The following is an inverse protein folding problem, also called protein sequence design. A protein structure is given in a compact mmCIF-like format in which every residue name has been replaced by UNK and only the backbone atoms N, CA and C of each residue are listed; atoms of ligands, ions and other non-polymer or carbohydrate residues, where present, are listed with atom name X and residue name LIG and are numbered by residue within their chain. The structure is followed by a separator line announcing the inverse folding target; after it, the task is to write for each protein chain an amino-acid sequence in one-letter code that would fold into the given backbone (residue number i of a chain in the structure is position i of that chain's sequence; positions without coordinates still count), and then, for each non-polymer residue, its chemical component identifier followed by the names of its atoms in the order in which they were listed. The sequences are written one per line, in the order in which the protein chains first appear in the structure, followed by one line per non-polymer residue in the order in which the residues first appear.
data_IF_088386903470
#
_entry.id   IF_088386903470
#
_cell.length_a   1.000
_cell.length_b   1.000
_cell.length_c   1.000
_cell.angle_alpha   90.00
_cell.angle_beta   90.00
_cell.angle_gamma   90.00
#
_symmetry.space_group_name_H-M   'P 1'
#
loop_
_entity.id
_entity.type
_entity.pdbx_description
1 polymer ?
#
# COMPACT_ATOMS: atom_id res chain seq x y z
N UNK A 1 45.44 58.53 -10.08
CA UNK A 1 45.39 56.99 -10.10
C UNK A 1 44.69 56.57 -8.94
N UNK A 2 43.18 56.00 -9.48
CA UNK A 2 42.40 55.59 -7.96
C UNK A 2 42.36 53.96 -8.73
N UNK A 3 42.88 52.76 -8.11
CA UNK A 3 42.72 51.12 -8.30
C UNK A 3 41.70 50.90 -8.11
N UNK A 4 40.55 50.62 -8.99
CA UNK A 4 39.73 49.32 -8.34
C UNK A 4 39.65 48.15 -8.15
N UNK A 5 39.62 47.73 -6.71
CA UNK A 5 39.71 46.56 -6.80
C UNK A 5 38.00 45.36 -7.06
N UNK A 6 38.35 44.52 -7.95
CA UNK A 6 37.07 43.74 -8.09
C UNK A 6 37.14 43.21 -6.61
N UNK A 7 36.11 42.66 -6.16
CA UNK A 7 36.06 41.50 -5.22
C UNK A 7 35.39 40.50 -6.26
N UNK A 8 35.51 39.74 -6.20
CA UNK A 8 35.05 38.28 -7.18
C UNK A 8 34.13 37.81 -5.81
N UNK A 9 33.17 37.61 -5.43
CA UNK A 9 32.31 37.05 -5.06
C UNK A 9 32.17 35.73 -5.50
N UNK A 10 32.90 34.36 -4.75
CA UNK A 10 32.97 33.38 -4.79
C UNK A 10 31.65 32.47 -4.51
N UNK A 11 30.94 32.83 -4.92
CA UNK A 11 29.59 31.78 -4.70
C UNK A 11 29.85 30.36 -4.93
N UNK A 12 30.49 29.61 -3.43
CA UNK A 12 30.05 27.95 -3.40
C UNK A 12 29.07 27.92 -3.04
N UNK A 13 28.46 27.09 -4.08
CA UNK A 13 26.80 26.43 -4.14
C UNK A 13 26.70 25.79 -3.22
N UNK A 14 26.08 26.02 -1.71
CA UNK A 14 25.85 25.38 -1.29
C UNK A 14 25.17 24.19 -1.62
N UNK A 15 25.76 22.36 -1.31
CA UNK A 15 24.94 21.16 -1.71
C UNK A 15 23.62 21.19 -1.76
N UNK A 16 22.74 20.86 -2.32
CA UNK A 16 21.44 20.74 -2.61
C UNK A 16 20.84 20.28 -1.17
N UNK A 17 20.26 20.91 0.00
CA UNK A 17 19.49 20.56 0.91
C UNK A 17 18.35 19.68 1.01
N UNK A 18 17.94 19.39 -0.33
CA UNK A 18 17.31 19.14 -1.17
C UNK A 18 17.39 17.31 -0.89
N UNK A 19 18.89 17.10 -1.47
CA UNK A 19 19.22 15.51 -1.57
C UNK A 19 19.34 15.02 -0.27
N UNK A 20 19.37 15.11 1.24
CA UNK A 20 19.20 14.99 2.30
C UNK A 20 18.04 14.67 2.52
N UNK A 21 16.70 15.28 2.50
CA UNK A 21 15.36 15.36 2.84
C UNK A 21 14.75 14.21 2.41
N UNK A 22 15.10 13.33 1.33
CA UNK A 22 14.51 12.13 0.47
C UNK A 22 15.20 10.50 1.14
N UNK A 23 16.01 10.90 2.55
CA UNK A 23 16.76 9.68 2.93
C UNK A 23 15.97 8.53 2.58
N UNK A 24 15.54 7.30 1.71
CA UNK A 24 15.33 6.04 2.01
C UNK A 24 16.34 5.39 3.02
N UNK A 25 17.07 5.95 3.67
CA UNK A 25 17.70 4.71 4.75
C UNK A 25 17.33 5.29 5.64
N UNK A 26 16.38 6.16 6.17
CA UNK A 26 15.34 5.84 7.35
C UNK A 26 15.41 4.99 8.06
N UNK A 27 15.42 4.75 9.26
CA UNK A 27 15.51 3.41 10.34
C UNK A 27 14.21 3.53 10.45
N UNK A 28 13.67 1.97 10.59
CA UNK A 28 12.62 1.88 10.77
C UNK A 28 12.05 1.79 12.51
N UNK A 29 11.35 2.87 12.79
CA UNK A 29 10.69 3.67 14.02
C UNK A 29 9.54 2.64 14.43
N UNK A 30 8.76 3.12 15.65
CA UNK A 30 7.66 2.03 15.87
C UNK A 30 7.02 3.04 16.94
N UNK A 31 5.16 2.93 16.63
CA UNK A 31 4.44 3.23 17.37
C UNK A 31 3.06 2.63 18.02
N UNK A 32 2.98 2.91 19.17
CA UNK A 32 2.01 2.58 20.15
C UNK A 32 0.76 2.53 19.54
N UNK A 33 -0.26 1.73 18.98
CA UNK A 33 -1.82 2.10 18.64
C UNK A 33 -2.79 1.44 18.86
N UNK A 34 -2.85 1.28 20.01
CA UNK A 34 -3.87 0.38 21.20
C UNK A 34 -3.35 -0.77 21.35
N UNK A 35 -3.77 -2.05 20.99
CA UNK A 35 -3.21 -3.38 21.55
C UNK A 35 -1.98 -3.70 20.24
N UNK A 36 -1.94 -3.05 19.65
CA UNK A 36 -0.97 -3.05 18.26
C UNK A 36 0.03 -2.41 18.24
N UNK A 37 1.93 -2.44 17.86
CA UNK A 37 2.95 -1.88 18.03
C UNK A 37 3.04 -2.12 16.31
N UNK A 38 3.53 -0.60 15.71
CA UNK A 38 3.13 -0.66 14.14
C UNK A 38 4.90 -0.19 13.88
N UNK A 39 5.49 -0.96 12.97
CA UNK A 39 6.56 -0.59 12.68
C UNK A 39 6.41 0.56 11.22
N UNK A 40 7.12 1.28 11.15
CA UNK A 40 6.93 2.53 10.07
C UNK A 40 8.31 2.91 9.60
N UNK A 41 8.04 3.40 8.39
CA UNK A 41 9.06 5.12 8.07
C UNK A 41 8.49 6.01 7.19
N UNK A 42 9.13 7.23 7.83
CA UNK A 42 8.24 8.48 7.79
C UNK A 42 9.60 9.49 6.77
N UNK A 43 9.67 9.21 5.29
CA UNK A 43 10.29 9.88 4.57
C UNK A 43 9.72 11.53 4.15
N UNK A 44 10.96 12.45 4.11
CA UNK A 44 10.67 13.84 4.01
C UNK A 44 10.27 14.16 5.15
N UNK A 45 10.03 15.67 5.22
CA UNK A 45 9.67 16.56 6.28
C UNK A 45 8.60 16.77 6.86
N UNK A 46 8.47 16.79 7.86
CA UNK A 46 7.30 16.87 8.80
C UNK A 46 6.68 18.07 8.68
N UNK A 47 7.17 19.29 7.88
CA UNK A 47 6.07 20.24 7.29
C UNK A 47 5.56 19.74 6.14
N UNK A 48 5.52 18.80 5.39
CA UNK A 48 5.38 18.82 4.22
C UNK A 48 3.74 17.90 4.37
N UNK A 49 2.99 17.88 3.71
CA UNK A 49 1.54 17.24 3.34
C UNK A 49 1.86 15.76 3.46
N UNK A 50 0.98 15.28 4.39
CA UNK A 50 1.15 13.74 4.49
C UNK A 50 0.76 12.66 3.54
N UNK A 51 1.54 12.01 3.20
CA UNK A 51 0.86 10.75 2.45
C UNK A 51 1.44 9.36 3.22
N UNK A 52 0.09 8.66 3.53
CA UNK A 52 -0.24 7.46 3.91
C UNK A 52 0.22 6.15 2.96
N UNK A 53 1.33 5.40 2.98
CA UNK A 53 1.37 4.22 2.10
C UNK A 53 0.51 2.84 2.89
N UNK A 54 -0.26 2.51 2.47
CA UNK A 54 -1.45 1.10 2.99
C UNK A 54 -0.55 -0.29 2.06
N UNK A 55 0.24 -0.86 2.37
CA UNK A 55 0.34 -2.16 1.88
C UNK A 55 -0.82 -3.28 1.49
N UNK A 56 -0.48 -3.84 0.59
CA UNK A 56 -1.60 -4.94 0.85
C UNK A 56 -1.45 -6.53 1.54
N UNK A 57 -1.73 -7.50 0.86
CA UNK A 57 -2.15 -8.57 1.52
C UNK A 57 -0.58 -9.65 2.06
N UNK A 58 0.01 -9.84 3.30
CA UNK A 58 1.46 -10.14 3.73
C UNK A 58 2.57 -9.28 2.88
N UNK A 59 2.23 -8.32 2.51
CA UNK A 59 3.10 -7.52 2.29
C UNK A 59 3.70 -6.03 2.87
N UNK A 60 5.19 -6.16 3.36
CA UNK A 60 5.63 -5.42 4.21
C UNK A 60 6.12 -3.97 3.42
N UNK A 61 6.26 -2.94 4.18
CA UNK A 61 6.84 -1.70 3.85
C UNK A 61 7.34 -1.77 2.70
N UNK A 62 8.75 -2.29 3.02
CA UNK A 62 9.58 -2.52 1.77
C UNK A 62 9.04 -3.06 0.42
N UNK A 63 7.83 -3.38 0.28
CA UNK A 63 7.10 -3.68 -0.98
C UNK A 63 6.83 -2.55 -1.44
N UNK A 64 7.01 -1.22 -1.25
CA UNK A 64 6.71 -0.16 -1.65
C UNK A 64 8.38 0.15 -2.56
N UNK A 65 7.96 0.15 -3.35
CA UNK A 65 9.34 0.67 -4.34
C UNK A 65 10.01 1.87 -4.17
N UNK A 66 11.59 1.51 -3.76
CA UNK A 66 11.94 2.69 -3.11
C UNK A 66 12.37 3.70 -4.18
N UNK A 67 12.24 3.75 -5.46
CA UNK A 67 11.65 5.21 -6.68
C UNK A 67 10.79 5.62 -6.46
N UNK A 68 9.49 4.85 -6.05
CA UNK A 68 7.96 5.84 -6.29
C UNK A 68 8.09 6.19 -4.52
N UNK A 69 8.56 5.95 -3.82
CA UNK A 69 8.49 6.15 -2.25
C UNK A 69 9.83 7.62 -2.52
N UNK A 70 10.52 7.70 -3.10
CA UNK A 70 11.51 8.95 -3.45
C UNK A 70 10.95 10.12 -4.16
N UNK A 71 10.24 9.50 -5.58
CA UNK A 71 9.81 10.79 -6.02
C UNK A 71 8.77 11.39 -5.65
N UNK A 72 7.43 10.70 -4.74
CA UNK A 72 6.55 11.21 -3.61
C UNK A 72 7.49 12.08 -2.97
N UNK A 73 8.04 11.79 -2.27
CA UNK A 73 8.92 12.65 -1.65
C UNK A 73 9.48 14.04 -2.40
N UNK A 74 10.08 14.19 -3.63
CA UNK A 74 10.55 14.81 -3.86
C UNK A 74 9.61 15.80 -4.42
N UNK A 75 8.48 15.11 -4.51
CA UNK A 75 7.12 16.31 -4.89
C UNK A 75 6.69 16.79 -3.83
N UNK A 76 7.29 16.89 -2.79
CA UNK A 76 6.98 17.55 -0.89
C UNK A 76 6.15 16.93 -0.84
N UNK A 77 5.48 15.34 -0.76
CA UNK A 77 5.02 15.08 0.56
C UNK A 77 5.82 14.51 1.43
N UNK A 78 5.20 14.16 2.45
CA UNK A 78 5.78 13.13 4.00
C UNK A 78 5.53 12.24 3.58
N UNK A 79 6.11 11.15 2.94
CA UNK A 79 5.80 9.73 2.92
C UNK A 79 5.34 8.93 3.94
N UNK A 80 4.50 8.65 4.61
CA UNK A 80 4.56 7.27 5.76
C UNK A 80 4.43 6.42 5.26
N UNK A 81 4.58 5.03 5.41
CA UNK A 81 5.11 3.56 5.02
C UNK A 81 5.30 2.95 6.04
N UNK A 82 4.31 2.00 6.44
CA UNK A 82 4.35 0.86 7.51
C UNK A 82 4.17 -0.58 7.33
N UNK A 83 4.66 -1.06 7.81
CA UNK A 83 3.74 -2.63 8.51
C UNK A 83 2.62 -3.01 8.62
N UNK A 84 1.23 -3.52 7.91
CA UNK A 84 0.49 -3.62 8.82
C UNK A 84 0.30 -4.58 9.94
N UNK A 85 -0.56 -4.53 10.96
CA UNK A 85 -0.37 -5.80 11.50
C UNK A 85 -0.35 -7.49 11.38
N UNK A 86 0.06 -8.31 12.01
CA UNK A 86 0.31 -9.31 11.76
C UNK A 86 1.36 -9.67 9.98
N UNK A 87 2.41 -8.40 10.02
CA UNK A 87 3.23 -8.80 9.11
C UNK A 87 4.27 -7.56 9.18
N UNK A 88 5.56 -8.13 8.73
CA UNK A 88 7.10 -7.55 8.98
C UNK A 88 6.96 -6.92 10.13
N UNK A 89 7.69 -6.37 10.83
CA UNK A 89 7.95 -5.80 12.08
C UNK A 89 6.90 -5.41 13.05
N UNK A 90 5.97 -4.98 12.55
CA UNK A 90 4.47 -5.01 13.31
C UNK A 90 4.38 -5.86 14.14
N UNK A 91 3.55 -5.72 15.43
CA UNK A 91 2.56 -6.87 15.85
C UNK A 91 2.48 -8.02 15.48
N UNK A 92 2.54 -9.37 15.87
CA UNK A 92 2.24 -10.30 15.69
C UNK A 92 1.33 -10.38 16.82
N UNK A 93 -0.20 -11.01 15.99
CA UNK A 93 -1.21 -11.95 17.33
C UNK A 93 -0.71 -12.49 17.65
N UNK A 94 -0.69 -12.88 19.21
CA UNK A 94 -0.29 -14.15 20.19
C UNK A 94 -1.39 -14.23 21.41
N UNK A 95 -1.84 -15.83 21.46
CA UNK A 95 -1.29 -16.77 20.57
C UNK A 95 -2.26 -16.84 19.58
N UNK A 96 -1.42 -17.28 18.67
CA UNK A 96 -2.48 -17.62 16.91
C UNK A 96 -3.12 -18.62 17.46
N UNK A 97 -4.52 -18.41 16.89
CA UNK A 97 -5.30 -19.75 16.31
C UNK A 97 -5.29 -20.21 15.91
N UNK A 98 -4.91 -21.88 15.84
CA UNK A 98 -4.69 -22.55 14.14
C UNK A 98 -6.00 -22.00 13.48
N UNK A 99 -5.54 -21.87 12.08
CA UNK A 99 -6.83 -21.55 10.80
C UNK A 99 -6.86 -22.51 9.99
N UNK A 100 -7.88 -23.58 10.06
CA UNK A 100 -7.91 -24.53 8.94
C UNK A 100 -8.54 -23.69 7.87
N UNK A 101 -7.82 -23.08 6.74
CA UNK A 101 -7.81 -22.07 5.81
C UNK A 101 -8.40 -22.90 4.82
N UNK A 102 -8.53 -23.96 4.20
CA UNK A 102 -9.13 -24.99 4.03
C UNK A 102 -10.78 -24.64 4.30
N UNK A 103 -11.11 -25.17 5.36
CA UNK A 103 -12.14 -25.38 5.79
C UNK A 103 -13.34 -23.93 5.93
N UNK A 104 -11.94 -22.70 6.24
CA UNK A 104 -12.79 -21.25 6.45
C UNK A 104 -13.50 -20.83 4.93
N UNK A 105 -12.22 -21.21 3.69
CA UNK A 105 -12.69 -21.04 2.48
C UNK A 105 -13.41 -21.89 1.83
N UNK A 106 -14.09 -23.24 2.49
CA UNK A 106 -15.27 -23.66 2.32
C UNK A 106 -16.70 -23.17 2.74
N UNK A 107 -16.59 -22.69 3.79
CA UNK A 107 -17.59 -21.62 4.52
C UNK A 107 -17.71 -20.39 3.82
N UNK A 108 -17.05 -19.40 3.62
CA UNK A 108 -17.24 -18.41 2.90
C UNK A 108 -17.93 -19.07 1.51
N UNK A 109 -17.12 -19.81 0.44
CA UNK A 109 -18.13 -20.15 -0.65
C UNK A 109 -19.31 -21.12 -0.19
N UNK A 110 -20.09 -21.45 1.20
CA UNK A 110 -21.17 -21.93 1.34
C UNK A 110 -22.26 -20.15 2.38
N UNK A 111 -21.58 -18.97 2.14
CA UNK A 111 -22.38 -17.86 2.51
C UNK A 111 -22.37 -17.82 3.96
N UNK A 112 -21.71 -18.86 4.65
CA UNK A 112 -21.36 -18.96 6.30
C UNK A 112 -20.64 -17.49 6.91
N UNK A 113 -20.98 -17.20 7.74
CA UNK A 113 -19.87 -16.15 9.09
C UNK A 113 -18.61 -16.48 9.24
N UNK A 114 -17.49 -16.10 8.70
CA UNK A 114 -15.77 -16.38 9.15
C UNK A 114 -15.56 -16.26 10.49
N UNK A 115 -14.74 -16.46 10.86
CA UNK A 115 -14.37 -16.21 12.29
C UNK A 115 -12.67 -15.29 12.45
N UNK A 116 -12.98 -14.38 11.76
CA UNK A 116 -11.88 -13.72 11.27
C UNK A 116 -11.15 -13.08 12.68
N UNK A 117 -10.00 -13.36 13.48
CA UNK A 117 -9.45 -12.07 14.68
C UNK A 117 -9.33 -11.26 14.96
N UNK A 118 -9.65 -10.26 13.41
CA UNK A 118 -9.68 -8.79 12.96
C UNK A 118 -10.40 -8.59 12.05
N UNK A 119 -10.65 -7.45 11.86
CA UNK A 119 -11.75 -6.87 10.36
C UNK A 119 -10.43 -5.92 9.73
N UNK A 120 -11.22 -5.78 8.21
CA UNK A 120 -9.97 -4.37 7.69
C UNK A 120 -10.40 -3.28 8.22
N UNK A 121 -12.12 -2.73 9.23
CA UNK A 121 -12.02 -1.98 9.75
C UNK A 121 -10.60 -1.89 10.97
N UNK A 122 -10.50 -2.89 11.70
CA UNK A 122 -9.60 -2.61 12.96
C UNK A 122 -8.26 -1.65 12.78
N UNK A 123 -8.22 -2.75 10.91
CA UNK A 123 -6.70 -2.47 10.32
C UNK A 123 -6.82 -0.88 9.47
N UNK A 124 -7.88 -0.30 9.51
CA UNK A 124 -8.08 1.02 9.21
C UNK A 124 -8.31 2.24 10.54
N UNK A 125 -8.29 1.58 11.17
CA UNK A 125 -7.81 1.87 12.81
C UNK A 125 -6.43 2.11 13.24
N UNK A 126 -5.62 1.02 13.04
CA UNK A 126 -4.47 0.70 13.47
C UNK A 126 -3.86 1.81 12.36
N UNK A 127 -3.88 2.22 11.38
CA UNK A 127 -3.64 3.08 10.34
C UNK A 127 -3.84 4.70 10.58
N UNK A 128 -5.29 4.78 10.54
CA UNK A 128 -5.80 6.35 12.01
C UNK A 128 -4.60 6.27 12.70
N UNK A 129 -4.68 5.63 14.25
CA UNK A 129 -4.13 5.23 15.21
C UNK A 129 -2.44 5.87 15.03
N UNK A 130 -1.99 5.49 14.13
CA UNK A 130 -0.09 5.86 13.73
C UNK A 130 -0.18 6.91 13.21
N UNK A 131 -1.34 8.01 12.12
CA UNK A 131 -0.94 9.17 12.01
C UNK A 131 -1.33 9.71 13.32
N UNK A 132 -1.99 9.49 14.25
CA UNK A 132 -2.40 10.28 15.43
C UNK A 132 -1.28 9.98 16.25
N UNK A 133 -0.28 9.06 16.22
CA UNK A 133 0.65 8.90 17.48
C UNK A 133 1.94 9.96 16.50
N UNK A 134 1.92 10.11 14.73
CA UNK A 134 2.85 11.33 14.35
C UNK A 134 2.09 12.42 14.36
N UNK A 135 1.07 12.87 15.21
CA UNK A 135 0.94 14.05 14.95
C UNK A 135 0.18 14.79 13.76
N UNK A 136 -0.02 13.90 12.98
CA UNK A 136 -0.64 14.84 11.68
C UNK A 136 -2.42 14.61 11.49
N UNK A 137 -2.77 15.97 11.47
CA UNK A 137 -4.58 15.79 11.23
C UNK A 137 -4.94 15.73 10.14
N UNK A 138 -4.41 15.93 9.16
CA UNK A 138 -4.66 15.26 8.05
C UNK A 138 -3.84 14.93 6.40
N UNK A 139 -4.52 13.94 5.75
CA UNK A 139 -3.41 13.02 5.07
C UNK A 139 -3.53 12.65 4.04
N UNK A 140 -3.06 12.39 2.96
CA UNK A 140 -3.38 11.45 1.37
C UNK A 140 -3.29 10.29 1.84
N UNK A 141 -3.85 9.63 1.37
CA UNK A 141 -3.54 8.07 1.98
C UNK A 141 -3.84 7.06 0.16
N UNK A 142 -2.64 6.34 -0.46
CA UNK A 142 -2.50 5.97 -1.39
C UNK A 142 -2.78 4.08 -0.92
N UNK A 143 -3.34 3.32 -1.20
CA UNK A 143 -3.88 2.14 -1.03
C UNK A 143 -3.50 0.76 -1.76
N UNK A 144 -2.72 -0.20 -1.73
CA UNK A 144 -2.77 -0.93 -2.87
C UNK A 144 -3.22 -2.24 -2.55
N UNK A 145 -4.06 -2.81 -3.29
CA UNK A 145 -4.80 -4.37 -3.01
C UNK A 145 -5.44 -4.26 -1.96
N UNK A 146 -5.38 -5.34 -1.01
CA UNK A 146 -5.75 -5.21 0.45
C UNK A 146 -5.87 -3.82 1.48
N UNK A 147 -4.04 -2.87 1.07
CA UNK A 147 -4.49 -1.53 1.50
C UNK A 147 -5.38 -0.82 0.79
N UNK A 148 -5.62 -0.86 -0.43
CA UNK A 148 -6.68 -0.07 -1.02
C UNK A 148 -8.30 -0.29 0.15
N UNK A 149 -8.80 -1.51 0.21
CA UNK A 149 -9.61 -1.96 0.38
C UNK A 149 -9.68 -1.38 2.38
N UNK A 150 -8.35 -1.52 2.69
CA UNK A 150 -8.22 -0.28 4.05
C UNK A 150 -8.52 0.68 3.83
N UNK A 151 -7.55 1.25 3.11
CA UNK A 151 -7.98 2.70 2.51
C UNK A 151 -9.54 3.31 2.43
N UNK A 152 -10.16 2.39 2.00
CA UNK A 152 -11.67 2.57 1.70
C UNK A 152 -12.15 2.55 3.17
N UNK A 153 -11.84 2.06 4.19
CA UNK A 153 -12.63 1.75 5.81
C UNK A 153 -12.11 3.54 6.29
N UNK A 154 -10.58 3.74 5.73
CA UNK A 154 -10.35 4.91 6.37
C UNK A 154 -10.38 5.99 5.96
N UNK A 155 -11.18 6.29 4.92
CA UNK A 155 -11.95 7.21 4.14
C UNK A 155 -13.18 7.79 5.03
N UNK A 156 -13.69 6.50 5.07
CA UNK A 156 -15.29 6.31 5.72
C UNK A 156 -14.99 6.84 7.44
N UNK A 157 -14.04 6.28 8.26
CA UNK A 157 -13.77 6.18 9.34
C UNK A 157 -13.19 7.69 9.36
N UNK A 158 -12.52 8.28 8.79
CA UNK A 158 -12.13 9.71 9.28
C UNK A 158 -11.80 10.21 7.45
N UNK A 159 -13.39 10.75 7.40
CA UNK A 159 -13.30 11.89 6.14
C UNK A 159 -13.25 13.07 5.96
N UNK A 160 -12.96 13.97 7.46
CA UNK A 160 -12.65 14.74 7.64
C UNK A 160 -10.94 15.11 7.21
N UNK A 161 -11.04 13.89 7.61
CA UNK A 161 -9.01 13.82 7.49
C UNK A 161 -8.42 13.51 6.52
N UNK A 162 -8.84 12.85 5.51
CA UNK A 162 -8.50 12.14 4.23
C UNK A 162 -8.71 13.27 3.40
N UNK A 163 -7.50 13.83 2.81
CA UNK A 163 -7.57 15.00 1.57
C UNK A 163 -7.53 14.56 0.11
N UNK A 164 -7.40 13.11 0.07
CA UNK A 164 -7.82 12.45 -1.23
C UNK A 164 -7.07 11.42 -0.79
N UNK A 165 -7.90 9.94 -1.63
CA UNK A 165 -7.83 8.86 -1.36
C UNK A 165 -7.45 8.28 -3.28
N UNK A 166 -6.42 7.56 -2.89
CA UNK A 166 -5.54 6.82 -4.31
C UNK A 166 -6.08 5.31 -3.76
N UNK A 167 -6.71 4.53 -4.61
CA UNK A 167 -6.68 3.10 -4.58
C UNK A 167 -6.34 2.67 -5.61
N UNK A 168 -4.95 1.60 -5.64
CA UNK A 168 -4.33 1.01 -6.48
C UNK A 168 -4.50 -0.49 -6.61
N UNK A 169 -5.40 -0.88 -7.96
CA UNK A 169 -5.22 -2.87 -8.35
C UNK A 169 -6.40 -3.14 -6.91
N UNK A 170 -6.88 -2.80 -6.74
CA UNK A 170 -8.00 -3.49 -5.32
C UNK A 170 -9.57 -3.16 -5.76
N UNK A 171 -9.93 -3.65 -4.77
CA UNK A 171 -11.42 -4.55 -4.86
C UNK A 171 -12.86 -3.92 -4.16
N UNK A 172 -13.93 -3.68 -4.34
CA UNK A 172 -14.96 -3.34 -3.58
C UNK A 172 -15.46 -4.49 -2.69
N UNK A 173 -14.94 -5.84 -2.87
CA UNK A 173 -15.81 -7.01 -2.31
C UNK A 173 -16.77 -7.36 -3.06
N UNK A 174 -17.73 -7.01 -3.70
CA UNK A 174 -19.19 -7.26 -4.27
C UNK A 174 -18.76 -8.84 -4.52
N UNK A 175 -20.12 -9.33 -4.80
CA UNK A 175 -20.44 -10.75 -5.49
C UNK A 175 -20.17 -10.68 -7.12
N UNK A 176 -19.65 -11.80 -7.19
CA UNK A 176 -20.39 -11.43 -8.96
C UNK A 176 -18.89 -11.23 -9.97
N UNK A 177 -18.15 -10.38 -9.00
CA UNK A 177 -16.78 -9.55 -9.82
C UNK A 177 -16.04 -10.88 -10.55
N UNK A 178 -15.28 -10.62 -11.53
CA UNK A 178 -14.50 -11.70 -11.53
C UNK A 178 -13.15 -12.19 -10.79
N UNK A 179 -13.26 -13.80 -10.34
CA UNK A 179 -12.31 -14.47 -9.72
C UNK A 179 -11.00 -14.45 -10.46
N UNK A 180 -10.03 -14.56 -9.61
CA UNK A 180 -8.79 -15.03 -10.09
C UNK A 180 -8.69 -16.74 -10.34
N UNK A 181 -7.41 -16.75 -11.76
CA UNK A 181 -7.50 -18.16 -12.48
C UNK A 181 -7.27 -18.77 -11.17
N UNK A 182 -7.80 -20.21 -11.51
CA UNK A 182 -8.04 -21.77 -10.69
C UNK A 182 -6.37 -22.26 -10.67
N UNK A 183 -5.34 -21.54 -11.82
CA UNK A 183 -4.16 -21.68 -11.32
C UNK A 183 -3.42 -20.83 -10.34
N UNK A 184 -3.88 -19.60 -9.83
CA UNK A 184 -3.35 -18.42 -9.47
C UNK A 184 -3.96 -19.00 -8.03
N UNK A 185 -5.37 -19.33 -8.10
CA UNK A 185 -6.11 -19.49 -6.32
C UNK A 185 -5.42 -21.04 -5.97
N UNK A 186 -4.63 -22.00 -6.79
CA UNK A 186 -3.52 -22.97 -6.46
C UNK A 186 -2.46 -22.60 -5.92
N UNK A 187 -2.05 -21.41 -6.27
CA UNK A 187 -0.61 -20.75 -6.22
C UNK A 187 -0.79 -20.45 -4.75
N UNK A 188 -1.78 -19.53 -4.62
CA UNK A 188 -2.24 -18.84 -2.89
C UNK A 188 -2.62 -19.77 -2.22
N UNK A 189 -3.11 -21.06 -2.48
CA UNK A 189 -3.31 -21.98 -1.70
C UNK A 189 -2.68 -22.99 -1.03
N UNK A 190 -1.63 -23.19 -1.87
CA UNK A 190 0.11 -24.10 -1.30
C UNK A 190 0.21 -23.53 -0.15
N UNK A 191 0.02 -24.96 0.96
CA UNK A 191 0.92 -24.96 2.18
C UNK A 191 2.49 -23.99 2.20
N UNK A 192 2.28 -24.25 3.48
CA UNK A 192 3.59 -23.51 3.97
C UNK A 192 4.61 -24.13 3.72
N UNK A 193 5.70 -23.95 3.04
CA UNK A 193 6.66 -25.06 3.01
C UNK A 193 7.70 -25.37 3.85
N UNK A 194 8.65 -26.35 3.82
CA UNK A 194 9.15 -27.68 5.37
C UNK A 194 10.07 -26.51 5.36
N UNK A 195 10.24 -25.82 4.63
CA UNK A 195 12.19 -24.95 4.60
C UNK A 195 12.11 -23.76 4.20
N UNK A 196 12.88 -22.96 4.50
CA UNK A 196 13.27 -21.67 4.26
C UNK A 196 13.18 -21.58 2.46
N UNK A 197 14.62 -22.23 2.03
CA UNK A 197 14.64 -22.39 0.73
C UNK A 197 13.33 -22.68 -0.12
N UNK A 198 12.31 -23.51 0.14
CA UNK A 198 11.30 -23.84 -0.61
C UNK A 198 10.33 -23.18 0.03
N UNK A 199 10.32 -21.81 0.79
CA UNK A 199 9.27 -20.95 1.30
C UNK A 199 9.47 -19.70 0.32
N UNK A 200 11.31 -19.77 0.09
CA UNK A 200 11.47 -18.12 -1.17
C UNK A 200 11.28 -18.92 -2.81
N UNK A 201 11.35 -19.84 -2.77
CA UNK A 201 10.48 -20.79 -4.06
C UNK A 201 9.37 -20.52 -4.47
N UNK A 202 8.35 -20.34 -3.52
CA UNK A 202 7.07 -20.41 -3.50
C UNK A 202 6.97 -19.09 -3.46
N UNK A 203 7.53 -18.24 -2.79
CA UNK A 203 6.62 -16.87 -3.13
C UNK A 203 7.54 -16.19 -4.10
N UNK A 204 8.89 -16.52 -4.63
CA UNK A 204 9.21 -15.85 -6.12
C UNK A 204 7.92 -16.63 -7.27
N UNK A 205 7.79 -17.59 -6.90
CA UNK A 205 6.72 -18.54 -7.96
C UNK A 205 4.90 -17.41 -8.18
N UNK A 206 4.80 -17.07 -6.96
CA UNK A 206 4.16 -16.16 -6.55
C UNK A 206 4.14 -15.27 -7.17
N UNK A 207 5.22 -14.32 -6.84
CA UNK A 207 5.49 -12.80 -7.25
C UNK A 207 5.41 -13.39 -9.14
N UNK A 208 5.99 -13.86 -9.64
CA UNK A 208 6.38 -14.67 -11.04
C UNK A 208 4.36 -14.38 -11.75
N UNK A 209 3.84 -14.76 -10.93
CA UNK A 209 2.24 -15.59 -11.39
C UNK A 209 1.50 -13.94 -11.11
N UNK A 210 1.86 -13.10 -10.24
CA UNK A 210 1.58 -11.80 -10.25
C UNK A 210 1.79 -10.95 -10.80
N UNK A 211 2.83 -11.09 -11.99
CA UNK A 211 3.89 -10.13 -12.60
C UNK A 211 2.53 -9.90 -14.09
N UNK A 212 2.99 -8.79 -14.74
CA UNK A 212 2.27 -8.61 -15.70
C UNK A 212 3.31 -9.41 -16.96
N UNK A 213 2.23 -10.22 -17.49
CA UNK A 213 2.70 -11.01 -18.88
C UNK A 213 3.88 -10.48 -19.96
N UNK A 214 3.85 -8.91 -20.24
CA UNK A 214 4.94 -8.22 -20.82
C UNK A 214 6.48 -8.19 -20.53
N UNK A 215 6.60 -8.41 -19.27
CA UNK A 215 7.41 -8.26 -18.49
C UNK A 215 7.99 -9.19 -17.51
N UNK A 216 9.31 -9.68 -18.84
CA UNK A 216 9.99 -10.99 -18.12
C UNK A 216 10.60 -10.53 -16.58
N UNK A 217 10.66 -10.95 -16.08
CA UNK A 217 11.35 -10.66 -14.78
C UNK A 217 12.57 -11.81 -14.49
N UNK A 218 13.70 -11.93 -14.08
CA UNK A 218 14.60 -12.82 -14.26
C UNK A 218 14.43 -13.18 -12.92
N UNK A 219 14.15 -14.81 -12.73
CA UNK A 219 13.99 -15.58 -11.53
C UNK A 219 14.91 -15.15 -10.42
N UNK A 220 15.83 -14.72 -10.93
CA UNK A 220 17.34 -14.05 -9.50
C UNK A 220 16.51 -13.38 -8.64
N UNK A 221 16.30 -12.45 -9.37
CA UNK A 221 15.42 -11.13 -8.76
C UNK A 221 14.33 -11.37 -8.01
N UNK A 222 13.39 -11.78 -8.37
CA UNK A 222 12.32 -12.58 -7.86
C UNK A 222 12.71 -13.49 -6.35
N UNK A 223 13.62 -14.14 -6.20
CA UNK A 223 14.31 -15.20 -5.18
C UNK A 223 14.99 -13.95 -4.38
N UNK A 224 15.76 -13.16 -4.60
CA UNK A 224 16.01 -11.84 -4.04
C UNK A 224 14.86 -10.82 -3.29
N UNK A 225 13.88 -10.76 -3.65
CA UNK A 225 13.08 -9.85 -3.33
C UNK A 225 12.26 -10.96 -2.00
N UNK A 226 12.00 -12.29 -2.66
CA UNK A 226 11.81 -13.24 -1.70
C UNK A 226 12.75 -13.42 -0.09
N UNK A 227 13.78 -13.21 -0.89
CA UNK A 227 14.76 -13.44 0.44
C UNK A 227 14.92 -12.11 1.34
N UNK A 228 14.71 -10.89 0.89
CA UNK A 228 14.66 -9.84 1.30
C UNK A 228 13.85 -9.42 2.56
N UNK A 229 12.36 -10.08 1.87
CA UNK A 229 11.01 -10.04 2.69
C UNK A 229 11.19 -10.55 3.79
N UNK A 230 11.61 -12.72 3.40
CA UNK A 230 11.67 -13.12 4.47
C UNK A 230 13.00 -13.35 5.61
N UNK A 231 14.07 -12.94 5.18
CA UNK A 231 14.53 -12.56 6.50
C UNK A 231 14.45 -11.34 7.24
N UNK A 232 13.73 -10.09 6.67
CA UNK A 232 13.44 -9.38 7.83
C UNK A 232 12.24 -9.16 8.02
N UNK A 233 10.99 -10.41 7.92
CA UNK A 233 9.96 -10.97 8.64
C UNK A 233 9.43 -12.22 8.16
N UNK A 234 9.16 -13.09 8.93
CA UNK A 234 8.55 -14.23 7.99
C UNK A 234 7.16 -14.71 9.07
N UNK A 235 5.99 -14.50 8.80
CA UNK A 235 4.95 -14.88 9.55
C UNK A 235 3.69 -15.27 8.35
N UNK A 236 3.92 -16.48 7.95
CA UNK A 236 2.57 -16.78 6.79
C UNK A 236 1.33 -17.21 7.62
N UNK A 237 1.41 -17.25 9.69
CA UNK A 237 -0.23 -17.41 9.95
C UNK A 237 -0.43 -15.85 9.84
N UNK A 238 -0.02 -14.77 10.17
CA UNK A 238 -0.17 -13.51 10.00
C UNK A 238 -0.76 -13.03 8.78
N UNK A 239 -0.33 -13.24 7.51
CA UNK A 239 -1.15 -13.24 6.11
C UNK A 239 -2.38 -14.28 6.39
N UNK A 240 -2.23 -15.45 6.71
CA UNK A 240 -3.73 -16.23 6.64
C UNK A 240 -4.72 -15.87 7.33
N UNK A 241 -4.75 -14.43 8.76
CA UNK A 241 -5.28 -13.86 9.52
C UNK A 241 -5.78 -12.49 8.72
N UNK A 242 -4.68 -11.97 7.71
CA UNK A 242 -5.28 -10.42 6.86
C UNK A 242 -6.06 -11.58 5.81
N UNK A 243 -5.58 -12.82 5.16
CA UNK A 243 -6.65 -13.24 4.27
C UNK A 243 -7.91 -13.76 4.74
N UNK A 244 -8.34 -13.61 6.19
CA UNK A 244 -9.35 -14.07 6.81
C UNK A 244 -10.17 -12.65 6.78
N UNK A 245 -9.30 -11.70 7.24
CA UNK A 245 -10.29 -10.19 7.24
C UNK A 245 -10.83 -9.95 6.33
N UNK A 246 -10.52 -10.44 4.82
CA UNK A 246 -10.64 -9.82 3.49
C UNK A 246 -11.82 -10.92 3.30
N UNK A 247 -11.73 -12.16 3.60
CA UNK A 247 -12.89 -12.88 3.22
C UNK A 247 -14.04 -12.76 4.08
N UNK A 248 -13.86 -12.56 5.30
CA UNK A 248 -14.61 -11.86 6.55
C UNK A 248 -16.08 -10.94 6.22
N UNK A 249 -15.27 -10.10 5.32
CA UNK A 249 -16.00 -8.94 4.72
C UNK A 249 -16.66 -9.24 3.29
N UNK A 250 -18.19 -8.72 3.51
CA UNK A 250 -18.57 -8.72 2.30
C UNK A 250 -18.99 -8.08 0.88
N UNK A 251 -19.17 -6.59 1.26
CA UNK A 251 -18.87 -6.15 -0.43
C UNK A 251 -19.25 -4.97 1.05
N UNK A 252 -18.39 -3.54 0.46
CA UNK A 252 -18.03 -2.32 0.42
C UNK A 252 -19.20 -1.08 -0.18
N UNK A 253 -19.95 -1.69 -0.54
CA UNK A 253 -20.41 -0.92 -2.12
C UNK A 253 -20.75 0.22 -1.12
N UNK A 254 -21.72 -0.35 -0.44
CA UNK A 254 -22.63 0.48 0.42
C UNK A 254 -21.50 1.80 1.08
N UNK A 255 -20.55 1.14 1.50
CA UNK A 255 -19.23 2.55 2.06
C UNK A 255 -18.89 3.02 0.99
N UNK A 256 -18.32 2.78 -0.26
CA UNK A 256 -17.95 3.01 -1.53
C UNK A 256 -18.71 4.56 -2.04
N UNK A 257 -19.98 4.31 -1.67
CA UNK A 257 -21.51 5.13 -2.23
C UNK A 257 -21.60 6.30 -1.33
N UNK A 258 -21.40 6.34 0.06
CA UNK A 258 -21.35 7.14 0.49
C UNK A 258 -19.86 7.90 0.89
N UNK A 259 -18.85 7.64 0.36
CA UNK A 259 -17.72 8.17 0.10
C UNK A 259 -17.65 9.44 -0.73
N UNK A 260 -17.31 10.49 0.23
CA UNK A 260 -17.39 12.43 -0.57
C UNK A 260 -15.73 12.76 -0.87
N UNK A 261 -14.64 11.31 -0.40
CA UNK A 261 -13.11 12.35 -0.48
C UNK A 261 -13.06 12.36 -2.30
N UNK A 262 -12.28 13.10 -2.59
CA UNK A 262 -11.34 12.99 -3.52
C UNK A 262 -10.65 11.90 -4.16
N UNK A 263 -11.19 11.19 -4.99
CA UNK A 263 -10.59 9.46 -5.06
C UNK A 263 -10.37 9.02 -6.51
N UNK A 264 -8.68 8.72 -7.08
CA UNK A 264 -8.42 8.36 -7.90
C UNK A 264 -8.27 6.74 -7.71
N UNK A 265 -8.82 6.18 -8.47
CA UNK A 265 -8.99 4.33 -8.50
C UNK A 265 -7.31 4.41 -10.20
N UNK A 266 -6.54 3.19 -9.67
CA UNK A 266 -5.63 3.13 -10.54
C UNK A 266 -5.74 1.54 -10.66
N UNK A 267 -5.47 0.95 -12.17
CA UNK A 267 -5.83 -0.53 -12.36
C UNK A 267 -5.41 -1.09 -13.55
N UNK A 268 -4.49 -2.05 -13.16
CA UNK A 268 -3.90 -2.57 -14.34
C UNK A 268 -5.03 -3.58 -15.39
N UNK A 269 -5.24 -3.46 -16.69
CA UNK A 269 -5.68 -4.33 -17.64
C UNK A 269 -5.23 -5.79 -17.89
N UNK A 270 -3.58 -6.49 -17.07
CA UNK A 270 -3.49 -7.47 -17.14
C UNK A 270 -3.34 -7.94 -15.37
N UNK A 271 -4.33 -7.64 -14.77
CA UNK A 271 -4.14 -8.22 -13.36
C UNK A 271 -4.80 -9.63 -13.31
N UNK A 272 -3.94 -10.32 -12.97
CA UNK A 272 -4.48 -11.70 -12.84
C UNK A 272 -5.14 -12.41 -11.57
N UNK A 273 -4.97 -10.89 -10.61
CA UNK A 273 -5.19 -11.51 -9.13
C UNK A 273 -6.58 -10.98 -8.91
N UNK A 274 -6.93 -9.81 -9.37
CA UNK A 274 -7.96 -8.60 -8.99
C UNK A 274 -8.00 -8.24 -10.42
N UNK A 275 -9.19 -8.87 -11.69
CA UNK A 275 -9.01 -8.90 -13.27
C UNK A 275 -9.98 -7.13 -13.11
N UNK A 276 -9.34 -6.63 -13.80
CA UNK A 276 -10.15 -5.09 -14.40
C UNK A 276 -10.85 -4.05 -13.72
N UNK A 277 -12.26 -5.31 -13.86
CA UNK A 277 -13.56 -4.86 -13.07
C UNK A 277 -13.59 -4.99 -11.83
N UNK A 278 -12.51 -5.25 -10.70
CA UNK A 278 -12.63 -4.43 -9.99
C UNK A 278 -12.55 -3.00 -9.58
N UNK A 279 -11.36 -2.84 -10.31
CA UNK A 279 -11.42 -1.31 -10.86
C UNK A 279 -12.26 -0.34 -11.10
N UNK A 280 -12.93 -0.98 -12.38
CA UNK A 280 -14.02 -0.45 -13.01
C UNK A 280 -15.31 -0.61 -11.59
N UNK A 281 -15.51 -1.71 -11.28
CA UNK A 281 -16.51 -1.70 -10.09
C UNK A 281 -16.49 -0.53 -9.12
N UNK A 282 -14.82 -0.66 -8.54
CA UNK A 282 -14.73 0.34 -7.28
C UNK A 282 -14.71 2.05 -7.99
N UNK A 283 -14.77 2.21 -9.54
CA UNK A 283 -14.81 3.71 -9.20
C UNK A 283 -16.21 4.02 -9.95
N UNK A 284 -17.21 3.09 -10.41
CA UNK A 284 -18.55 3.63 -10.65
C UNK A 284 -19.58 3.26 -9.30
N UNK A 285 -18.97 3.42 -7.99
CA UNK A 285 -19.54 3.05 -7.00
C UNK A 285 -18.97 4.56 -5.80
N UNK A 286 -17.96 5.23 -6.17
CA UNK A 286 -17.49 6.46 -5.51
C UNK A 286 -17.96 7.55 -6.46
N UNK A 287 -18.61 8.44 -5.81
CA UNK A 287 -18.94 9.53 -6.33
C UNK A 287 -18.17 10.25 -7.07
N UNK A 288 -17.71 10.12 -8.46
CA UNK A 288 -16.84 11.72 -8.63
C UNK A 288 -15.24 11.13 -8.91
N UNK A 289 -15.33 9.80 -8.38
CA UNK A 289 -14.01 9.52 -8.63
C UNK A 289 -13.25 9.00 -10.04
N UNK A 290 -12.00 9.47 -10.22
CA UNK A 290 -11.47 9.17 -11.47
C UNK A 290 -10.92 7.61 -11.90
N UNK A 291 -10.99 7.08 -12.94
CA UNK A 291 -10.35 5.57 -13.33
C UNK A 291 -9.28 5.96 -14.05
N UNK A 292 -7.99 5.38 -13.86
CA UNK A 292 -7.14 5.67 -14.73
C UNK A 292 -6.50 4.03 -15.01
N UNK A 293 -6.87 3.30 -16.26
CA UNK A 293 -6.51 2.26 -16.74
C UNK A 293 -4.63 2.08 -17.02
N UNK A 294 -3.83 0.91 -16.38
CA UNK A 294 -2.82 1.28 -17.16
C UNK A 294 -2.45 0.04 -17.66
N UNK A 295 -2.32 0.25 -19.14
CA UNK A 295 -2.74 -1.45 -20.11
C UNK A 295 -1.10 -2.14 -19.55
N UNK A 296 -1.34 -3.22 -19.79
CA UNK A 296 -0.31 -4.08 -19.71
C UNK A 296 -0.16 -4.32 -17.74
N UNK A 297 -0.14 -3.13 -17.11
CA UNK A 297 -0.14 -3.91 -15.57
C UNK A 297 -0.98 -4.76 -15.21
N UNK A 298 -0.21 -5.41 -14.65
CA UNK A 298 -0.47 -6.92 -13.37
C UNK A 298 -0.68 -6.45 -11.68
N UNK A 299 -1.01 -7.34 -11.14
CA UNK A 299 -1.09 -7.14 -9.38
C UNK A 299 0.59 -6.98 -8.64
N UNK A 300 1.36 -6.29 -9.65
CA UNK A 300 2.68 -6.02 -8.87
C UNK A 300 2.94 -5.13 -9.68
N UNK A 301 3.90 -3.96 -8.59
CA UNK A 301 4.72 -3.16 -8.56
C UNK A 301 5.93 -3.31 -9.40
N UNK A 302 5.84 -3.49 -10.91
CA UNK A 302 7.30 -3.75 -12.01
C UNK A 302 7.98 -2.70 -12.24
N UNK A 303 9.27 -2.56 -12.06
CA UNK A 303 9.96 -1.33 -13.15
C UNK A 303 9.52 -0.80 -14.38
N UNK A 304 8.94 -1.48 -14.96
CA UNK A 304 8.11 -1.19 -16.03
C UNK A 304 6.86 -0.01 -15.96
N UNK A 305 6.16 -0.01 -14.86
CA UNK A 305 4.94 0.20 -14.38
C UNK A 305 5.30 1.52 -13.21
N UNK A 306 6.49 2.09 -12.89
CA UNK A 306 6.24 2.78 -12.09
C UNK A 306 6.18 4.34 -12.62
N UNK A 307 6.62 4.59 -13.59
CA UNK A 307 6.65 5.77 -14.73
C UNK A 307 4.85 5.85 -14.84
N UNK A 308 4.64 5.27 -15.17
CA UNK A 308 2.50 5.08 -15.88
C UNK A 308 1.82 5.18 -14.43
N UNK A 309 2.49 4.24 -13.41
CA UNK A 309 1.80 4.88 -12.01
C UNK A 309 2.07 6.27 -11.28
N UNK A 310 3.11 6.90 -11.46
CA UNK A 310 3.31 7.97 -10.79
C UNK A 310 2.82 9.00 -11.81
N UNK A 311 2.61 8.91 -13.45
CA UNK A 311 2.04 9.81 -14.03
C UNK A 311 0.44 9.95 -13.66
N UNK A 312 0.01 9.05 -12.92
CA UNK A 312 -1.71 8.95 -12.74
C UNK A 312 -1.71 9.33 -11.14
N UNK A 313 -0.86 8.97 -10.78
CA UNK A 313 -1.12 9.28 -9.36
C UNK A 313 -0.47 10.83 -8.83
N UNK A 314 0.68 11.05 -9.77
CA UNK A 314 1.39 12.71 -8.66
C UNK A 314 -0.29 13.94 -9.43
N UNK A 315 -0.46 14.41 -10.35
CA UNK A 315 -1.66 15.07 -11.06
C UNK A 315 -2.61 15.15 -9.56
N UNK A 316 -3.27 13.89 -9.47
CA UNK A 316 -4.26 13.79 -8.46
C UNK A 316 -3.79 14.46 -6.71
N UNK A 317 -2.80 13.84 -6.37
CA UNK A 317 -2.30 14.41 -5.28
C UNK A 317 -1.77 15.92 -4.97
N UNK A 318 -1.39 16.03 -6.19
CA UNK A 318 -1.48 17.83 -6.84
C UNK A 318 -2.26 18.78 -6.88
N UNK A 319 -3.85 18.34 -7.52
CA UNK A 319 -4.70 18.85 -7.22
C UNK A 319 -5.68 19.18 -5.90
N UNK A 320 -5.05 18.03 -4.99
CA UNK A 320 -5.86 17.82 -3.87
C UNK A 320 -4.75 18.19 -2.39
N UNK A 321 -4.17 19.08 -2.55
CA UNK A 321 -2.70 19.04 -1.76
C UNK A 321 -2.99 19.59 -0.55
N UNK A 322 -4.24 20.19 -0.30
CA UNK A 322 -4.65 21.22 0.35
C UNK A 322 -3.50 22.40 0.78
N UNK A 323 -4.29 23.23 1.09
CA UNK A 323 -3.55 24.76 1.24
C UNK A 323 -3.22 24.67 2.59
N UNK A 324 -1.87 24.24 2.47
CA UNK A 324 -1.63 24.46 3.91
C UNK A 324 -0.93 25.85 3.92
N UNK A 325 -2.03 26.37 4.87
CA UNK A 325 -2.28 27.51 5.67
C UNK A 325 -0.85 28.66 5.46
N UNK A 326 -1.05 29.36 4.48
CA UNK A 326 -0.53 30.65 3.92
C UNK A 326 -0.97 31.82 4.58
N UNK A 327 -2.16 30.97 5.31
CA UNK A 327 -2.52 32.56 6.68
C UNK A 327 -2.11 32.59 8.23
N UNK A 328 -1.31 32.12 8.32
CA UNK A 328 -0.36 32.68 9.44
C UNK A 328 1.32 33.17 9.35
N UNK A 329 1.34 34.48 8.93
CA UNK A 329 1.85 35.47 9.15
C UNK A 329 1.57 37.03 9.88
#
# INVERSE_FOLDING_TARGET
MRAFIFLAALLCGLPSLAANRCDLSEPTRYADVGEVRLAYQSIGSERDPALLLVMGLGGQLIHWPDEVVERLCLQGFRVVRFDNRDVGLSSWRKPAPSINLPYEVLRYRLGLSLGAPYHLRDMAGDALGLMDRLGVDNFHVLGASMGGMIAQHLADLAPQRVLSLTLVMTSSGAQGLPAPSDALVALLARREAGSREAALQQQADLLAALGSPSVHDDRALLLHQAEVAYDRAFNPEGVQRQLLAILAESSRVELLNRLAVPTLVVHGTADPLLPVMHGVHVAAHIKGAELKLIPGLAHRFQDAFKEPLLAAVLPHLAAHRGDLGLARL
#
